data_IF_622858344782
#
_entry.id   IF_622858344782
#
_cell.length_a   1.000
_cell.length_b   1.000
_cell.length_c   1.000
_cell.angle_alpha   90.00
_cell.angle_beta   90.00
_cell.angle_gamma   90.00
#
_symmetry.space_group_name_H-M   'P 1'
#
loop_
_entity.id
_entity.type
_entity.pdbx_description
1 polymer ?
#
# COMPACT_ATOMS: atom_id res chain seq x y z
N UNK A 1 9.07 24.65 -2.20
CA UNK A 1 8.66 24.21 -0.75
C UNK A 1 7.08 23.78 -1.35
N UNK A 2 6.79 22.57 -1.20
CA UNK A 2 4.99 21.86 -1.81
C UNK A 2 4.59 23.07 -0.15
N UNK A 3 3.24 23.16 -0.53
CA UNK A 3 2.25 23.97 -0.13
C UNK A 3 1.87 23.06 1.01
N UNK A 4 1.35 23.58 2.38
CA UNK A 4 1.08 22.40 3.02
C UNK A 4 -0.23 22.63 3.23
N UNK A 5 -0.99 23.72 2.91
CA UNK A 5 -2.51 23.33 2.70
C UNK A 5 -3.36 22.50 1.20
N UNK A 6 -4.62 21.90 1.61
CA UNK A 6 -4.83 21.00 0.57
C UNK A 6 -4.74 21.60 -0.68
N UNK A 7 -4.04 20.92 -1.97
CA UNK A 7 -4.21 21.90 -3.25
C UNK A 7 -5.34 21.06 -4.02
N UNK A 8 -6.52 21.73 -5.06
CA UNK A 8 -6.98 20.83 -5.92
C UNK A 8 -6.12 20.60 -6.80
N UNK A 9 -6.55 19.19 -7.63
CA UNK A 9 -6.12 18.57 -8.38
C UNK A 9 -5.49 19.57 -9.66
N UNK A 10 -6.04 20.61 -9.78
CA UNK A 10 -5.60 21.91 -10.66
C UNK A 10 -4.63 22.49 -10.21
N UNK A 11 -4.68 23.17 -9.01
CA UNK A 11 -3.45 23.90 -8.22
C UNK A 11 -2.35 22.85 -8.16
N UNK A 12 -2.74 21.53 -7.88
CA UNK A 12 -1.42 20.49 -7.93
C UNK A 12 -0.39 20.60 -9.33
N UNK A 13 -1.48 20.64 -10.61
CA UNK A 13 -0.42 20.82 -12.17
C UNK A 13 -0.12 21.81 -12.10
N UNK A 14 -0.50 22.75 -11.99
CA UNK A 14 -0.13 24.34 -12.15
C UNK A 14 0.87 24.28 -11.75
N UNK A 15 0.98 24.00 -10.44
CA UNK A 15 2.27 23.70 -9.38
C UNK A 15 3.79 23.24 -9.85
N UNK A 16 3.25 22.07 -10.48
CA UNK A 16 3.89 21.03 -11.19
C UNK A 16 4.68 21.95 -12.57
N UNK A 17 3.49 22.64 -13.39
CA UNK A 17 3.88 23.08 -14.59
C UNK A 17 4.25 24.31 -14.49
N UNK A 18 4.67 25.13 -13.74
CA UNK A 18 5.12 26.62 -13.25
C UNK A 18 7.25 25.93 -12.47
N UNK A 19 6.95 25.47 -11.73
CA UNK A 19 8.16 24.63 -11.25
C UNK A 19 8.69 23.67 -11.64
N UNK A 20 8.71 22.53 -12.60
CA UNK A 20 9.18 21.67 -13.20
C UNK A 20 9.57 20.36 -12.31
N UNK A 21 11.22 20.66 -12.38
CA UNK A 21 11.43 19.42 -12.01
C UNK A 21 11.77 19.79 -10.12
N UNK A 22 12.32 20.99 -9.91
CA UNK A 22 12.02 21.34 -8.56
C UNK A 22 10.62 21.32 -7.54
N UNK A 23 9.62 21.56 -8.07
CA UNK A 23 8.17 21.44 -7.67
C UNK A 23 7.67 19.59 -7.65
N UNK A 24 8.88 19.01 -8.92
CA UNK A 24 8.34 17.83 -8.39
C UNK A 24 8.94 17.33 -7.10
N UNK A 25 10.14 17.52 -7.19
CA UNK A 25 11.49 17.16 -5.83
C UNK A 25 10.86 18.02 -4.88
N UNK A 26 10.40 18.14 -4.36
CA UNK A 26 9.88 19.56 -3.56
C UNK A 26 8.32 18.58 -3.27
N UNK A 27 7.87 18.06 -4.20
CA UNK A 27 6.59 17.30 -3.86
C UNK A 27 6.75 15.52 -3.22
N UNK A 28 7.73 15.51 -3.83
CA UNK A 28 8.13 13.97 -3.81
C UNK A 28 9.40 13.91 -2.37
N UNK A 29 9.58 15.43 -2.08
CA UNK A 29 10.06 15.58 -0.25
C UNK A 29 8.91 15.51 0.70
N UNK A 30 7.81 16.30 0.52
CA UNK A 30 7.12 16.42 1.17
C UNK A 30 6.23 15.33 1.76
N UNK A 31 6.11 14.41 0.61
CA UNK A 31 5.26 12.73 0.94
C UNK A 31 5.97 11.80 1.43
N UNK A 32 7.57 12.21 1.27
CA UNK A 32 8.71 10.72 1.61
C UNK A 32 8.52 10.06 2.73
N UNK A 33 8.04 10.80 3.90
CA UNK A 33 7.79 9.65 5.20
C UNK A 33 6.57 8.60 4.97
N UNK A 34 5.29 9.71 4.43
CA UNK A 34 4.34 8.70 3.92
C UNK A 34 4.30 7.34 2.90
N UNK A 35 5.36 7.64 1.68
CA UNK A 35 5.49 6.85 0.86
C UNK A 35 6.90 5.47 1.24
N UNK A 36 7.50 6.13 1.97
CA UNK A 36 8.25 5.06 3.11
C UNK A 36 7.72 4.12 3.56
N UNK A 37 6.39 4.89 4.48
CA UNK A 37 5.43 3.67 5.10
C UNK A 37 4.88 3.12 4.30
N UNK A 38 4.21 3.08 3.23
CA UNK A 38 3.56 2.35 2.24
C UNK A 38 4.58 1.19 1.80
N UNK A 39 5.67 2.02 1.70
CA UNK A 39 7.11 0.62 0.76
C UNK A 39 7.09 -0.77 2.05
N UNK A 40 7.39 -0.06 3.12
CA UNK A 40 7.37 -0.74 4.44
C UNK A 40 6.49 -1.69 4.48
N UNK A 41 5.20 -1.28 4.40
CA UNK A 41 4.03 -1.81 4.96
C UNK A 41 3.73 -2.83 3.84
N UNK A 42 4.09 -2.53 2.58
CA UNK A 42 3.65 -3.22 1.49
C UNK A 42 4.84 -4.50 0.83
N UNK A 43 6.04 -3.69 1.45
CA UNK A 43 7.11 -4.98 0.83
C UNK A 43 6.90 -6.58 1.70
N UNK A 44 7.00 -7.35 0.92
CA UNK A 44 6.97 -8.53 0.97
C UNK A 44 8.53 -9.28 2.11
N UNK A 45 8.26 -9.15 3.42
CA UNK A 45 9.30 -9.65 4.35
C UNK A 45 10.43 -10.99 4.10
N UNK A 46 9.93 -11.42 2.76
CA UNK A 46 11.19 -12.58 2.08
C UNK A 46 11.91 -11.75 1.48
N UNK A 47 11.54 -10.49 0.60
CA UNK A 47 12.22 -9.79 -0.14
C UNK A 47 13.28 -8.20 0.71
N UNK A 48 12.54 -8.42 2.29
CA UNK A 48 13.47 -7.32 3.34
C UNK A 48 15.22 -7.55 2.97
N UNK A 49 15.85 -8.41 3.03
CA UNK A 49 16.81 -8.63 3.15
C UNK A 49 17.51 -8.61 1.48
N UNK A 50 17.05 -8.29 0.44
CA UNK A 50 17.50 -8.09 -0.51
C UNK A 50 17.07 -7.09 -1.92
N UNK A 51 16.13 -6.25 -0.66
CA UNK A 51 15.28 -4.78 -1.41
C UNK A 51 15.55 -4.09 -0.29
N UNK A 52 15.88 -2.81 -0.49
CA UNK A 52 15.81 -1.62 0.44
C UNK A 52 14.61 -0.67 0.56
N UNK A 53 13.83 -0.12 1.70
CA UNK A 53 13.02 0.65 0.71
C UNK A 53 13.38 2.03 0.58
N UNK A 54 14.68 1.98 0.87
CA UNK A 54 15.41 3.79 -0.22
C UNK A 54 15.87 2.99 -1.64
N UNK A 55 15.95 2.00 -2.17
CA UNK A 55 15.75 1.57 -3.63
C UNK A 55 15.02 1.50 -3.89
N UNK A 56 13.75 0.56 -3.25
CA UNK A 56 12.64 0.87 -4.05
C UNK A 56 11.63 2.79 -4.62
N UNK A 57 12.25 3.67 -3.36
CA UNK A 57 12.16 4.93 -3.49
C UNK A 57 12.78 6.16 -4.77
N UNK A 58 13.99 5.21 -4.92
CA UNK A 58 14.92 6.28 -5.32
C UNK A 58 14.35 5.64 -7.10
N UNK A 59 14.11 4.53 -7.22
CA UNK A 59 13.74 3.90 -8.41
C UNK A 59 12.54 4.24 -8.84
N UNK A 60 11.19 4.78 -8.08
CA UNK A 60 10.20 5.03 -7.97
C UNK A 60 10.04 6.65 -8.55
N UNK A 61 11.06 7.50 -7.63
CA UNK A 61 11.15 8.83 -7.91
C UNK A 61 11.91 9.19 -9.41
N UNK A 62 12.95 8.31 -9.74
CA UNK A 62 13.16 8.03 -11.30
C UNK A 62 12.17 8.04 -12.32
N UNK A 63 11.28 7.07 -12.34
CA UNK A 63 10.35 6.82 -12.88
C UNK A 63 9.12 8.02 -12.99
N UNK A 64 8.91 8.54 -11.90
CA UNK A 64 7.84 10.05 -11.59
C UNK A 64 8.43 10.93 -12.11
N UNK A 65 9.97 11.36 -12.43
CA UNK A 65 10.24 12.28 -12.80
C UNK A 65 10.35 12.18 -14.54
N UNK A 66 10.73 11.16 -14.81
CA UNK A 66 10.31 10.68 -16.27
C UNK A 66 9.01 10.88 -16.50
N UNK A 67 7.75 10.54 -16.04
CA UNK A 67 6.43 10.16 -16.35
C UNK A 67 5.56 11.59 -15.80
N UNK A 68 6.15 12.64 -15.40
CA UNK A 68 5.44 13.83 -14.50
C UNK A 68 4.40 14.52 -15.35
N UNK A 69 4.96 14.46 -16.63
CA UNK A 69 3.93 14.95 -17.78
C UNK A 69 2.55 14.36 -17.73
N UNK A 70 2.18 13.29 -17.59
CA UNK A 70 1.40 12.10 -17.32
C UNK A 70 0.40 13.08 -16.59
N UNK A 71 0.83 12.83 -15.73
CA UNK A 71 -0.06 13.94 -14.41
C UNK A 71 -0.57 15.38 -15.00
N UNK A 72 0.65 16.05 -15.24
CA UNK A 72 0.15 17.50 -15.91
C UNK A 72 -1.03 17.45 -16.88
N UNK A 73 -0.70 16.46 -17.98
CA UNK A 73 -1.67 16.57 -18.88
C UNK A 73 -3.13 15.86 -18.40
N UNK A 74 -3.80 15.48 -17.29
CA UNK A 74 -4.86 15.33 -16.89
C UNK A 74 -5.43 13.79 -16.53
N UNK A 75 -4.18 13.34 -15.60
CA UNK A 75 -5.00 12.21 -14.86
C UNK A 75 -5.97 12.76 -13.69
N UNK A 76 -6.56 12.11 -13.73
CA UNK A 76 -8.07 12.93 -12.60
C UNK A 76 -8.13 12.10 -11.20
N UNK A 77 -6.54 12.22 -10.27
CA UNK A 77 -6.46 12.15 -9.49
C UNK A 77 -5.54 12.97 -8.78
N UNK A 78 -5.34 13.33 -7.12
CA UNK A 78 -4.30 13.79 -6.69
C UNK A 78 -3.13 13.83 -6.89
N UNK A 79 -2.33 14.35 -7.07
CA UNK A 79 -0.87 13.89 -7.25
C UNK A 79 -0.09 13.09 -5.84
N UNK A 80 -0.68 13.01 -4.73
CA UNK A 80 -0.34 11.77 -3.92
C UNK A 80 -0.35 10.87 -4.28
N UNK A 81 -2.02 10.76 -4.94
CA UNK A 81 -2.39 9.41 -5.10
C UNK A 81 -1.80 8.71 -6.37
N UNK A 82 -1.11 9.80 -7.65
CA UNK A 82 -0.52 9.62 -8.48
C UNK A 82 0.72 8.82 -8.16
N UNK A 83 1.49 9.40 -7.60
CA UNK A 83 2.55 9.45 -6.82
C UNK A 83 2.56 7.80 -5.76
N UNK A 84 1.85 7.43 -5.60
CA UNK A 84 1.63 6.04 -4.76
C UNK A 84 1.49 5.42 -5.18
N UNK A 85 0.57 5.40 -6.82
CA UNK A 85 0.42 4.55 -7.33
C UNK A 85 1.53 4.13 -8.22
N UNK A 86 2.50 5.06 -8.71
CA UNK A 86 3.55 4.82 -8.90
C UNK A 86 4.80 4.14 -7.98
N UNK A 87 4.60 4.58 -6.77
CA UNK A 87 6.27 3.98 -5.94
C UNK A 87 4.97 2.65 -5.79
N UNK A 88 3.57 2.11 -5.46
CA UNK A 88 3.69 0.62 -5.30
C UNK A 88 3.45 -0.37 -6.85
N UNK A 89 3.27 0.24 -7.83
CA UNK A 89 3.82 -0.11 -9.05
C UNK A 89 4.93 -0.92 -9.28
N UNK A 90 6.11 0.24 -9.28
CA UNK A 90 7.83 0.28 -8.66
C UNK A 90 8.06 -0.95 -8.02
N UNK A 91 7.54 -1.08 -6.60
CA UNK A 91 7.76 -2.22 -5.64
C UNK A 91 7.38 -3.41 -5.73
N UNK A 92 6.24 -3.46 -6.92
CA UNK A 92 5.32 -5.09 -7.55
C UNK A 92 6.28 -5.28 -8.54
N UNK A 93 6.66 -4.36 -9.56
CA UNK A 93 8.13 -4.72 -10.51
C UNK A 93 9.38 -5.50 -10.13
N UNK A 94 9.76 -4.40 -8.96
CA UNK A 94 10.83 -5.31 -8.20
C UNK A 94 11.12 -6.50 -7.20
N UNK A 95 9.45 -6.52 -6.78
CA UNK A 95 9.25 -7.55 -5.71
C UNK A 95 8.91 -9.21 -7.80
N UNK A 96 8.47 -8.97 -8.55
CA UNK A 96 8.24 -9.58 -9.30
C UNK A 96 9.72 -10.26 -10.35
N UNK A 97 10.68 -9.32 -10.11
CA UNK A 97 12.06 -9.58 -10.95
C UNK A 97 12.60 -9.98 -10.03
N UNK A 98 12.78 -10.07 -8.57
CA UNK A 98 13.61 -10.98 -7.60
C UNK A 98 13.12 -12.28 -7.65
N UNK A 99 11.70 -12.43 -7.92
CA UNK A 99 10.82 -13.56 -7.85
C UNK A 99 11.31 -14.75 -8.86
N UNK A 100 11.51 -13.89 -10.23
CA UNK A 100 11.22 -14.15 -11.74
C UNK A 100 12.78 -15.19 -11.75
N UNK A 101 13.90 -14.20 -11.30
CA UNK A 101 15.28 -14.87 -11.00
C UNK A 101 15.23 -16.28 -9.98
N UNK A 102 14.57 -16.31 -9.21
CA UNK A 102 13.92 -17.73 -8.51
C UNK A 102 13.51 -19.00 -9.27
N UNK A 103 12.52 -18.65 -10.31
CA UNK A 103 12.05 -19.55 -11.26
C UNK A 103 12.66 -20.66 -11.88
N UNK A 104 14.08 -20.12 -12.28
CA UNK A 104 15.17 -20.25 -12.80
C UNK A 104 15.74 -21.86 -11.82
N UNK A 105 15.70 -21.50 -10.42
CA UNK A 105 15.81 -22.13 -9.36
C UNK A 105 14.70 -23.72 -8.70
N UNK A 106 13.76 -23.19 -8.69
CA UNK A 106 12.23 -23.97 -7.88
C UNK A 106 11.25 -23.50 -8.45
N UNK A 107 10.27 -24.30 -8.59
CA UNK A 107 8.71 -24.03 -8.99
C UNK A 107 8.23 -23.21 -7.42
N UNK A 108 7.79 -21.79 -8.18
CA UNK A 108 7.83 -20.85 -6.35
C UNK A 108 5.82 -20.39 -7.19
N UNK A 109 4.87 -21.07 -6.36
CA UNK A 109 3.49 -20.60 -6.81
C UNK A 109 3.56 -18.91 -7.51
N UNK A 110 2.32 -19.05 -8.65
CA UNK A 110 1.58 -17.81 -9.23
C UNK A 110 1.33 -17.09 -8.27
N UNK A 111 1.91 -15.93 -8.38
CA UNK A 111 1.50 -14.48 -7.70
C UNK A 111 0.25 -14.28 -8.35
N UNK A 112 -0.98 -13.94 -7.91
CA UNK A 112 -2.08 -13.08 -8.59
C UNK A 112 -1.80 -12.28 -9.24
N UNK A 113 -2.34 -12.29 -10.39
CA UNK A 113 -2.77 -10.81 -11.49
C UNK A 113 -3.66 -10.40 -11.13
N UNK A 114 -3.15 -9.28 -10.81
CA UNK A 114 -4.07 -8.48 -10.60
C UNK A 114 -3.76 -7.21 -10.12
N UNK A 115 -3.72 -6.03 -11.20
CA UNK A 115 -3.27 -4.51 -11.35
C UNK A 115 -3.26 -3.90 -10.33
N UNK A 116 -3.27 -3.74 -9.12
CA UNK A 116 -3.18 -3.31 -8.07
C UNK A 116 -2.67 -4.18 -7.13
N UNK A 117 -1.26 -3.83 -6.66
CA UNK A 117 -0.51 -4.31 -5.76
C UNK A 117 -1.51 -4.70 -4.42
N UNK A 118 -1.96 -6.04 -4.18
CA UNK A 118 -2.77 -6.81 -3.82
C UNK A 118 -1.87 -6.59 -2.09
N UNK A 119 -2.14 -5.40 -1.18
CA UNK A 119 -2.23 -6.10 0.33
C UNK A 119 -1.72 -7.48 0.71
N UNK A 120 -0.63 -7.50 1.01
CA UNK A 120 -0.84 -9.12 1.18
C UNK A 120 -1.43 -9.43 2.83
N UNK A 121 -2.46 -10.78 2.72
CA UNK A 121 -3.05 -10.66 4.30
C UNK A 121 -1.81 -11.34 5.42
N UNK A 122 -0.31 -11.31 5.10
CA UNK A 122 0.95 -11.31 5.66
C UNK A 122 1.12 -10.36 6.32
N UNK A 123 1.13 -8.90 5.29
CA UNK A 123 1.19 -7.89 5.83
C UNK A 123 0.37 -7.36 6.86
N UNK A 124 -1.07 -7.28 6.53
CA UNK A 124 -1.83 -7.10 7.41
C UNK A 124 -2.20 -7.88 8.99
N UNK A 125 -2.04 -9.12 8.91
CA UNK A 125 -1.80 -9.82 9.98
C UNK A 125 -0.52 -9.89 10.70
N UNK A 126 0.21 -9.68 10.24
CA UNK A 126 1.53 -8.88 10.85
C UNK A 126 1.54 -7.56 11.64
N UNK A 127 1.14 -6.81 10.75
CA UNK A 127 0.77 -5.27 11.42
C UNK A 127 -0.40 -5.67 13.08
N UNK A 128 -1.40 -6.55 12.82
CA UNK A 128 -2.51 -6.38 13.67
C UNK A 128 -1.83 -7.19 14.49
N UNK A 129 -0.70 -7.61 15.03
CA UNK A 129 -0.31 -8.89 15.68
C UNK A 129 0.86 -8.30 17.02
N UNK A 130 2.00 -7.26 15.76
CA UNK A 130 2.73 -6.35 16.53
C UNK A 130 2.43 -5.44 17.49
N UNK A 131 1.09 -5.43 17.41
CA UNK A 131 0.89 -4.31 18.48
C UNK A 131 0.58 -4.34 19.61
N UNK A 132 0.35 -6.12 19.43
CA UNK A 132 0.60 -6.84 20.98
C UNK A 132 1.56 -7.40 22.10
N UNK A 133 2.41 -6.72 21.55
CA UNK A 133 3.74 -7.23 22.16
C UNK A 133 3.59 -7.54 24.02
N UNK A 134 4.12 -8.88 23.99
CA UNK A 134 4.78 -10.07 25.15
C UNK A 134 5.58 -10.43 24.39
N UNK A 135 7.10 -10.47 25.11
CA UNK A 135 8.03 -11.65 24.63
C UNK A 135 7.76 -13.66 24.69
N UNK A 136 7.01 -13.30 25.92
CA UNK A 136 6.96 -15.10 26.77
C UNK A 136 5.63 -15.59 25.43
N UNK A 137 5.03 -15.28 25.11
CA UNK A 137 4.44 -16.07 23.86
C UNK A 137 4.41 -16.53 22.43
N UNK A 138 5.70 -16.74 21.99
CA UNK A 138 6.26 -16.87 20.49
C UNK A 138 5.12 -17.90 19.69
N UNK A 139 5.63 -18.79 20.70
CA UNK A 139 5.11 -20.48 19.54
C UNK A 139 3.37 -20.12 19.59
N UNK A 140 2.65 -19.38 20.68
CA UNK A 140 0.93 -19.01 20.32
C UNK A 140 0.90 -18.27 19.74
N UNK A 141 1.83 -17.22 18.95
CA UNK A 141 2.05 -16.11 18.09
C UNK A 141 1.86 -16.56 16.74
N UNK A 142 2.61 -17.95 16.48
CA UNK A 142 2.99 -18.46 15.16
C UNK A 142 1.54 -18.82 14.88
N UNK A 143 0.35 -19.34 15.75
CA UNK A 143 -0.38 -20.32 15.54
C UNK A 143 -1.50 -18.84 14.85
N UNK A 144 -1.78 -18.01 15.73
CA UNK A 144 -2.72 -17.11 15.84
C UNK A 144 -2.28 -16.21 14.28
N UNK A 145 -0.89 -15.95 13.91
CA UNK A 145 -1.01 -15.41 13.08
C UNK A 145 -1.13 -16.03 11.48
N UNK A 146 -0.50 -17.66 11.60
CA UNK A 146 -1.56 -18.44 10.60
C UNK A 146 -2.94 -18.04 10.42
N UNK A 147 -3.58 -18.44 11.38
CA UNK A 147 -4.76 -18.24 11.73
C UNK A 147 -5.35 -16.82 10.77
N UNK A 148 -5.16 -15.96 10.88
CA UNK A 148 -5.21 -14.62 10.83
C UNK A 148 -5.22 -14.31 9.52
N UNK A 149 -4.16 -14.79 8.90
CA UNK A 149 -3.75 -14.77 7.73
C UNK A 149 -4.37 -15.68 6.95
N UNK A 150 -4.55 -16.94 7.49
CA UNK A 150 -5.73 -17.77 6.44
C UNK A 150 -7.18 -17.18 6.20
N UNK A 151 -7.74 -16.38 7.58
CA UNK A 151 -8.94 -15.50 7.81
C UNK A 151 -9.15 -14.89 6.88
N UNK A 152 -8.09 -13.85 6.62
CA UNK A 152 -7.75 -12.59 5.94
C UNK A 152 -8.17 -12.73 4.75
N UNK A 153 -7.77 -13.92 3.91
CA UNK A 153 -8.09 -15.12 2.56
C UNK A 153 -9.09 -15.19 2.26
N UNK A 154 -10.05 -15.03 3.53
CA UNK A 154 -11.68 -15.06 2.84
C UNK A 154 -12.21 -13.86 2.73
N UNK A 155 -11.30 -12.86 2.74
CA UNK A 155 -12.11 -11.58 2.39
C UNK A 155 -11.68 -11.42 0.90
N UNK A 156 -12.45 -10.63 0.73
CA UNK A 156 -12.32 -9.96 -0.91
C UNK A 156 -11.36 -8.96 -0.65
N UNK A 157 -10.31 -8.82 -2.17
CA UNK A 157 -8.91 -8.33 -2.22
C UNK A 157 -9.14 -6.32 -2.23
N UNK A 158 -10.47 -5.94 -2.70
CA UNK A 158 -10.93 -4.89 -2.71
C UNK A 158 -11.46 -4.57 -0.87
N UNK A 159 -11.63 -5.24 -0.13
CA UNK A 159 -12.28 -4.71 1.18
C UNK A 159 -10.53 -4.61 2.31
N UNK A 160 -9.53 -5.87 1.68
CA UNK A 160 -8.63 -5.73 2.54
C UNK A 160 -7.67 -4.25 2.01
N UNK A 161 -7.41 -4.51 0.53
CA UNK A 161 -7.19 -3.02 -0.01
C UNK A 161 -7.58 -2.07 0.89
N UNK A 162 -9.19 -1.33 1.05
CA UNK A 162 -9.26 -0.70 1.80
C UNK A 162 -9.15 -0.63 3.16
N UNK A 163 -9.00 -1.58 3.58
CA UNK A 163 -8.54 -1.98 5.47
C UNK A 163 -7.12 -1.37 5.05
N UNK A 164 -5.94 -1.81 4.27
CA UNK A 164 -4.68 -1.17 3.88
C UNK A 164 -4.50 0.40 4.00
N UNK A 165 -5.10 0.91 3.13
CA UNK A 165 -5.04 2.19 2.63
C UNK A 165 -5.46 3.34 3.83
N UNK A 166 -6.63 2.57 4.62
CA UNK A 166 -7.04 3.72 5.48
C UNK A 166 -6.46 3.60 7.01
N UNK A 167 -5.57 2.66 7.24
CA UNK A 167 -5.22 1.90 8.87
C UNK A 167 -3.69 2.43 8.62
N UNK A 168 -2.76 1.90 7.85
CA UNK A 168 -1.47 1.74 7.15
C UNK A 168 -1.35 2.96 6.36
N UNK A 169 -1.87 3.03 5.25
CA UNK A 169 -1.69 3.93 4.91
C UNK A 169 -1.46 5.25 5.23
N UNK A 170 -2.89 5.68 6.20
CA UNK A 170 -3.39 6.96 6.51
C UNK A 170 -4.03 7.86 5.35
N UNK A 171 -4.83 6.75 4.34
CA UNK A 171 -5.55 7.43 3.32
C UNK A 171 -6.85 8.03 3.80
N UNK A 172 -7.10 9.44 3.28
CA UNK A 172 -8.58 10.08 3.93
C UNK A 172 -9.17 9.08 2.65
N UNK A 173 -10.86 9.31 2.97
CA UNK A 173 -11.88 8.98 2.03
C UNK A 173 -11.68 9.55 0.57
N UNK A 174 -11.47 10.38 -0.08
CA UNK A 174 -10.94 10.83 -1.16
C UNK A 174 -10.35 10.43 -2.00
N UNK A 175 -9.04 9.97 -0.94
CA UNK A 175 -7.85 9.43 -1.96
C UNK A 175 -7.69 7.79 -1.79
N UNK A 176 -9.03 7.36 -1.19
CA UNK A 176 -8.95 5.91 -1.26
C UNK A 176 -10.19 5.88 -2.30
N UNK A 177 -10.86 6.40 -2.16
CA UNK A 177 -12.01 7.11 -3.79
C UNK A 177 -11.42 6.77 -4.90
N UNK A 178 -10.52 8.36 -5.05
CA UNK A 178 -9.57 8.00 -6.21
C UNK A 178 -8.80 6.74 -6.59
N UNK A 179 -7.62 5.81 -5.80
CA UNK A 179 -6.76 4.93 -5.87
C UNK A 179 -7.82 4.21 -6.56
N UNK A 180 -9.05 3.77 -5.85
CA UNK A 180 -10.10 2.44 -6.38
C UNK A 180 -10.99 2.59 -7.71
N UNK A 181 -10.55 4.13 -7.87
CA UNK A 181 -11.66 4.17 -8.92
C UNK A 181 -13.28 4.30 -8.73
N UNK A 182 -13.53 4.67 -7.18
CA UNK A 182 -14.95 4.47 -6.79
C UNK A 182 -15.28 5.85 -6.34
N UNK A 183 -16.82 6.39 -6.01
CA UNK A 183 -17.36 7.09 -5.85
C UNK A 183 -16.87 7.31 -4.09
N UNK A 184 -16.75 8.61 -3.77
CA UNK A 184 -16.66 8.63 -2.35
C UNK A 184 -17.50 8.01 -1.15
N UNK A 185 -18.70 8.07 -1.49
CA UNK A 185 -19.38 6.78 -0.96
C UNK A 185 -19.73 5.62 -0.77
N UNK A 186 -19.36 5.33 -1.91
CA UNK A 186 -18.64 3.70 -2.57
C UNK A 186 -17.85 3.07 -1.27
N UNK A 187 -16.89 4.19 -1.52
CA UNK A 187 -15.44 3.51 -0.78
C UNK A 187 -15.68 3.83 1.04
N UNK A 188 -16.22 4.68 0.95
CA UNK A 188 -16.97 4.30 2.79
C UNK A 188 -17.69 3.57 3.13
N UNK A 189 -18.71 2.95 2.15
CA UNK A 189 -19.53 2.21 2.68
C UNK A 189 -18.87 0.44 2.63
N UNK A 190 -17.95 0.66 1.41
CA UNK A 190 -16.74 -0.60 1.51
C UNK A 190 -15.98 -0.73 2.92
N UNK A 191 -15.32 0.74 3.20
CA UNK A 191 -14.34 0.48 4.56
C UNK A 191 -15.01 0.20 5.62
N UNK A 192 -16.70 0.58 6.13
CA UNK A 192 -17.90 0.05 7.13
C UNK A 192 -17.27 -1.32 7.02
N UNK A 193 -18.36 -1.93 6.03
CA UNK A 193 -17.91 -3.47 5.02
C UNK A 193 -17.33 -4.25 5.62
N UNK A 194 -15.60 -3.82 5.67
CA UNK A 194 -14.39 -4.64 5.65
C UNK A 194 -14.08 -4.01 6.94
N UNK A 195 -14.60 -3.14 7.74
CA UNK A 195 -13.91 -3.38 9.18
C UNK A 195 -14.78 -4.14 10.00
N UNK A 196 -16.10 -4.69 9.58
CA UNK A 196 -17.29 -5.36 10.02
C UNK A 196 -17.07 -6.80 10.09
N UNK A 197 -16.61 -6.89 8.65
CA UNK A 197 -15.73 -8.14 8.26
C UNK A 197 -14.92 -8.61 9.23
N UNK A 198 -13.75 -7.72 9.46
CA UNK A 198 -12.38 -7.97 10.06
C UNK A 198 -12.91 -8.22 11.41
N UNK A 199 -13.59 -7.80 12.26
CA UNK A 199 -14.16 -7.69 13.35
C UNK A 199 -14.95 -9.39 13.79
N UNK A 200 -16.16 -9.79 12.73
CA UNK A 200 -16.04 -10.87 12.86
C UNK A 200 -15.34 -12.00 12.67
N UNK A 201 -14.22 -12.08 11.87
CA UNK A 201 -13.09 -12.70 12.06
C UNK A 201 -12.24 -12.74 13.06
N UNK A 202 -11.90 -11.63 13.77
CA UNK A 202 -11.28 -11.64 14.53
C UNK A 202 -12.11 -12.20 16.09
N UNK A 203 -13.39 -12.29 16.35
CA UNK A 203 -14.06 -12.74 17.08
C UNK A 203 -14.06 -14.42 16.97
N UNK A 204 -14.27 -14.81 15.62
CA UNK A 204 -14.08 -16.15 15.71
C UNK A 204 -12.73 -16.82 16.11
N UNK A 205 -11.58 -15.99 15.92
CA UNK A 205 -10.28 -16.43 16.69
C UNK A 205 -9.93 -16.47 18.11
N UNK A 206 -10.77 -15.25 18.59
CA UNK A 206 -11.14 -15.32 20.05
C UNK A 206 -11.40 -16.24 20.79
N UNK A 207 -12.85 -16.96 20.06
CA UNK A 207 -13.67 -18.23 20.60
C UNK A 207 -13.05 -19.53 20.54
N UNK A 208 -12.55 -19.62 19.70
CA UNK A 208 -11.47 -20.87 19.46
C UNK A 208 -10.52 -21.39 20.52
N UNK A 209 -9.88 -20.10 21.43
CA UNK A 209 -8.93 -20.47 22.01
C UNK A 209 -9.91 -20.26 24.23
N UNK A 210 -10.84 -20.23 24.10
CA UNK A 210 -11.47 -20.61 25.48
C UNK A 210 -12.30 -21.73 25.37
#
# INVERSE_FOLDING_TARGET
>A
MFPQEPLSIEEEREFLRKGGEAALADALLFYHSKLERIVQFRMEPALRSRIDTADVLQESYLQISRRAHEFIDGVPVSLFVWIRQRVVQTLIDMQRGHFSDKRNANRVKELPSNDYGQTSCLSIARFLLDDRTSPSMAAARSEEFERLQSALQTMNDTDREVLAMRHFEQLNNLQVAEALNLSPTAASNRYIRAVAKLGEIMKTLSTKDA
#
